data_IF_104354930556
#
_entry.id   IF_104354930556
#
_cell.length_a   1.000
_cell.length_b   1.000
_cell.length_c   1.000
_cell.angle_alpha   90.00
_cell.angle_beta   90.00
_cell.angle_gamma   90.00
#
_symmetry.space_group_name_H-M   'P 1'
#
loop_
_entity.id
_entity.type
_entity.pdbx_description
1 polymer ?
#
# COMPACT_ATOMS: atom_id res chain seq x y z
N UNK A 1 13.25 12.25 -15.79
CA UNK A 1 11.90 11.09 -15.61
C UNK A 1 11.17 11.43 -16.53
N UNK A 2 10.02 10.74 -16.96
CA UNK A 2 8.45 10.66 -17.42
C UNK A 2 7.68 11.28 -16.45
N UNK A 3 6.75 11.99 -16.50
CA UNK A 3 5.57 12.60 -15.48
C UNK A 3 4.54 11.23 -15.27
N UNK A 4 4.59 11.23 -13.97
CA UNK A 4 3.82 9.35 -13.64
C UNK A 4 2.48 10.59 -13.81
N UNK A 5 1.60 10.36 -15.11
CA UNK A 5 0.15 10.27 -14.91
C UNK A 5 -1.02 9.61 -14.77
N UNK A 6 -1.44 9.87 -13.41
CA UNK A 6 -2.61 8.87 -12.38
C UNK A 6 -4.10 9.17 -13.40
N UNK A 7 -4.01 10.11 -14.36
CA UNK A 7 -5.69 10.48 -14.26
C UNK A 7 -6.39 9.53 -15.79
N UNK A 8 -5.41 8.66 -16.39
CA UNK A 8 -5.96 8.14 -16.94
C UNK A 8 -6.03 6.65 -15.90
N UNK A 9 -5.86 6.83 -15.27
CA UNK A 9 -6.53 5.64 -14.01
C UNK A 9 -7.94 5.79 -12.66
N UNK A 10 -8.16 7.12 -13.48
CA UNK A 10 -9.42 8.19 -12.98
C UNK A 10 -8.72 8.61 -11.72
N UNK A 11 -7.61 8.78 -11.63
CA UNK A 11 -7.01 9.66 -9.89
C UNK A 11 -7.05 10.82 -10.40
N UNK A 12 -7.25 11.82 -9.42
CA UNK A 12 -7.19 13.49 -9.49
C UNK A 12 -7.06 13.72 -8.35
N UNK A 13 -6.59 15.18 -8.07
CA UNK A 13 -6.25 16.17 -6.48
C UNK A 13 -5.44 14.82 -5.89
N UNK A 14 -4.35 14.32 -6.53
CA UNK A 14 -2.92 14.12 -5.85
C UNK A 14 -2.31 14.87 -5.14
N UNK A 15 -1.39 15.43 -4.07
CA UNK A 15 -0.82 16.07 -3.79
C UNK A 15 0.58 15.73 -3.55
N UNK A 16 0.98 14.90 -3.96
CA UNK A 16 2.60 13.78 -4.04
C UNK A 16 2.67 12.95 -4.35
N UNK A 17 3.28 12.28 -4.64
CA UNK A 17 3.41 11.30 -5.72
C UNK A 17 5.31 10.61 -5.47
N UNK A 18 5.18 9.71 -4.49
CA UNK A 18 6.58 9.07 -4.03
C UNK A 18 6.67 8.02 -4.92
N UNK A 19 7.40 7.59 -5.83
CA UNK A 19 7.52 6.80 -6.90
C UNK A 19 9.49 5.98 -6.90
N UNK A 20 9.33 4.85 -6.81
CA UNK A 20 10.31 3.93 -6.26
C UNK A 20 11.01 4.39 -4.67
N UNK A 21 10.23 4.27 -4.06
CA UNK A 21 10.98 4.78 -2.28
C UNK A 21 11.90 3.69 -2.34
N UNK A 22 13.01 4.47 -1.64
CA UNK A 22 14.00 3.35 -1.09
C UNK A 22 13.77 3.01 0.05
N UNK A 23 14.00 1.64 0.43
CA UNK A 23 14.28 1.47 1.62
C UNK A 23 14.04 2.17 2.98
N UNK A 24 15.32 2.82 3.23
CA UNK A 24 15.45 3.78 4.06
C UNK A 24 14.01 4.86 4.39
N UNK A 25 13.52 5.64 2.93
CA UNK A 25 12.58 6.06 2.76
C UNK A 25 11.68 5.56 3.30
N UNK A 26 10.65 3.82 3.19
CA UNK A 26 10.16 3.23 3.61
C UNK A 26 9.97 3.19 5.29
N UNK A 27 11.15 2.81 5.57
CA UNK A 27 11.44 2.67 7.00
C UNK A 27 11.02 3.83 7.56
N UNK A 28 11.59 5.19 7.47
CA UNK A 28 11.04 6.42 7.98
C UNK A 28 9.36 6.40 7.90
N UNK A 29 9.18 6.18 6.56
CA UNK A 29 7.46 6.93 6.47
C UNK A 29 6.82 5.47 7.66
N UNK A 30 6.98 4.01 7.40
CA UNK A 30 6.25 3.57 8.12
C UNK A 30 6.31 3.93 10.24
N UNK A 31 7.54 4.03 10.24
CA UNK A 31 7.69 4.50 12.00
C UNK A 31 7.44 5.90 12.42
N UNK A 32 6.64 6.99 11.49
CA UNK A 32 6.18 8.07 12.02
C UNK A 32 5.44 7.68 13.48
N UNK A 33 5.13 8.88 14.51
CA UNK A 33 4.56 8.69 15.46
C UNK A 33 3.27 8.75 15.40
N UNK A 34 3.00 9.28 14.53
CA UNK A 34 1.51 10.07 14.20
C UNK A 34 0.87 9.09 13.38
N UNK A 35 0.93 7.89 13.12
CA UNK A 35 0.63 6.15 12.42
C UNK A 35 -0.17 6.03 13.59
N UNK A 36 -1.69 6.13 13.07
CA UNK A 36 -3.21 4.98 13.48
C UNK A 36 -3.25 3.95 13.06
N UNK A 37 -3.99 2.76 13.54
CA UNK A 37 -5.13 1.73 13.35
C UNK A 37 -3.76 1.14 12.67
N UNK A 38 -3.94 0.22 11.71
CA UNK A 38 -3.77 -0.07 10.84
C UNK A 38 -2.52 0.50 9.33
N UNK A 39 -1.79 1.26 10.03
CA UNK A 39 -0.87 1.73 9.27
C UNK A 39 -0.31 1.82 10.14
N UNK A 40 0.23 2.16 11.26
CA UNK A 40 1.28 2.40 12.13
C UNK A 40 2.49 0.74 12.44
N UNK A 41 3.12 1.18 11.71
CA UNK A 41 4.39 0.14 11.97
C UNK A 41 4.98 0.50 13.28
N UNK A 42 5.40 -1.13 14.06
CA UNK A 42 6.64 -1.33 15.19
C UNK A 42 7.47 -1.61 14.78
N UNK A 43 9.00 -1.41 14.94
CA UNK A 43 9.97 -1.70 14.85
C UNK A 43 10.36 -3.14 16.24
N UNK A 44 10.47 -3.93 15.53
CA UNK A 44 11.06 -5.30 16.51
C UNK A 44 12.10 -5.10 17.52
N UNK A 45 12.74 -6.45 17.97
CA UNK A 45 13.64 -6.17 18.92
C UNK A 45 14.88 -7.01 17.60
N UNK A 46 14.71 -7.22 16.51
CA UNK A 46 14.96 -7.70 15.42
C UNK A 46 15.60 -6.69 14.27
N UNK A 47 15.40 -5.28 14.70
CA UNK A 47 15.16 -3.83 13.50
C UNK A 47 14.55 -4.47 12.12
N UNK A 48 13.61 -5.39 12.53
CA UNK A 48 12.07 -5.12 11.49
C UNK A 48 11.01 -4.86 11.93
N UNK A 49 10.20 -3.66 10.55
CA UNK A 49 9.13 -3.38 10.67
C UNK A 49 7.81 -4.60 10.92
N UNK A 50 7.29 -4.20 12.13
CA UNK A 50 6.29 -5.34 11.91
C UNK A 50 4.62 -4.40 11.60
N UNK A 51 3.09 -4.58 11.24
CA UNK A 51 2.42 -4.00 11.09
C UNK A 51 1.73 -5.37 11.46
N UNK A 52 -0.26 -4.94 12.04
CA UNK A 52 -1.13 -5.73 11.69
C UNK A 52 -2.43 -5.14 11.24
N UNK A 53 -2.77 -6.51 10.06
CA UNK A 53 -4.13 -6.28 9.36
C UNK A 53 -5.39 -6.39 9.82
N UNK A 54 -5.43 -6.13 11.26
CA UNK A 54 -6.67 -6.57 11.91
C UNK A 54 -7.47 -7.94 11.99
N UNK A 55 -9.04 -7.65 11.51
CA UNK A 55 -9.33 -9.02 11.03
C UNK A 55 -8.71 -9.86 9.35
N UNK A 56 -8.04 -9.41 8.52
CA UNK A 56 -7.23 -9.73 6.98
C UNK A 56 -6.36 -10.07 7.54
N UNK A 57 -6.04 -10.98 8.51
CA UNK A 57 -4.72 -12.30 8.45
C UNK A 57 -5.06 -13.52 7.43
N UNK A 58 -5.60 -13.35 6.30
CA UNK A 58 -5.46 -14.53 5.29
C UNK A 58 -6.29 -13.65 4.00
N UNK A 59 -5.74 -14.83 3.02
CA UNK A 59 -6.64 -14.17 1.48
C UNK A 59 -8.36 -14.66 1.90
N UNK A 60 -9.07 -14.07 0.91
CA UNK A 60 -10.58 -14.02 1.43
C UNK A 60 -10.87 -14.64 0.04
N UNK A 61 -11.33 -15.54 -0.16
CA UNK A 61 -11.50 -16.35 -1.65
C UNK A 61 -12.30 -16.35 -2.00
N UNK A 62 -13.61 -16.05 -1.16
CA UNK A 62 -14.97 -15.43 -1.32
C UNK A 62 -15.20 -14.09 -2.02
N UNK A 63 -14.61 -13.10 -1.98
CA UNK A 63 -14.38 -11.95 -2.11
C UNK A 63 -13.70 -11.88 -4.19
N UNK A 64 -13.21 -12.93 -4.55
CA UNK A 64 -12.15 -12.87 -5.52
C UNK A 64 -12.98 -12.70 -6.57
N UNK A 65 -13.07 -11.85 -7.81
CA UNK A 65 -14.52 -11.94 -8.95
C UNK A 65 -12.90 -11.46 -10.34
N UNK A 66 -13.96 -12.28 -11.36
CA UNK A 66 -13.16 -11.63 -12.54
C UNK A 66 -14.37 -10.85 -13.68
N UNK A 67 -14.25 -9.85 -14.33
CA UNK A 67 -14.53 -9.23 -14.87
C UNK A 67 -14.90 -10.14 -16.03
N UNK A 68 -16.38 -10.75 -16.61
CA UNK A 68 -17.07 -11.46 -17.86
C UNK A 68 -16.88 -10.73 -18.43
N UNK A 69 -15.84 -11.00 -19.77
CA UNK A 69 -15.81 -9.88 -21.04
C UNK A 69 -15.14 -11.28 -22.10
N UNK A 70 -14.76 -10.60 -23.31
CA UNK A 70 -14.10 -11.41 -24.50
C UNK A 70 -12.69 -11.78 -23.65
N UNK A 71 -11.87 -11.23 -23.27
CA UNK A 71 -11.24 -11.64 -22.50
C UNK A 71 -10.42 -12.30 -21.56
N UNK A 72 -11.71 -12.31 -20.35
CA UNK A 72 -11.79 -13.54 -19.40
C UNK A 72 -12.81 -14.95 -19.51
N UNK A 73 -13.42 -14.68 -20.70
CA UNK A 73 -14.35 -15.96 -21.07
C UNK A 73 -13.61 -17.06 -21.61
#
# INVERSE_FOLDING_TARGET
>A
MAVIDLSKYGITGTTEIVHNPSYELLFEEETKPELEGYEKGQVSELGAVNVMTGEYTGRSPKDKFIVMDENSK
#
